data_IF_343889849081
#
_entry.id   IF_343889849081
#
_cell.length_a   1.000
_cell.length_b   1.000
_cell.length_c   1.000
_cell.angle_alpha   90.00
_cell.angle_beta   90.00
_cell.angle_gamma   90.00
#
_symmetry.space_group_name_H-M   'P 1'
#
loop_
_entity.id
_entity.type
_entity.pdbx_description
1 polymer ?
#
# COMPACT_ATOMS: atom_id res chain seq x y z
N UNK A 1 -35.21 51.38 -1.96
CA UNK A 1 -34.97 49.85 -2.57
C UNK A 1 -33.99 49.49 -1.15
N UNK A 2 -35.36 48.39 -0.76
CA UNK A 2 -34.44 47.82 0.74
C UNK A 2 -33.33 46.69 0.62
N UNK A 3 -32.08 46.44 0.78
CA UNK A 3 -31.33 45.42 0.72
C UNK A 3 -31.60 44.70 1.92
N UNK A 4 -31.93 43.54 2.08
CA UNK A 4 -32.26 42.46 2.64
C UNK A 4 -31.15 41.78 3.42
N UNK A 5 -31.25 41.24 4.79
CA UNK A 5 -29.88 41.12 5.46
C UNK A 5 -29.33 39.65 4.60
N UNK A 6 -28.42 39.79 4.39
CA UNK A 6 -27.90 38.63 3.70
C UNK A 6 -27.54 37.62 5.03
N UNK A 7 -27.99 36.51 4.22
CA UNK A 7 -27.75 35.26 5.27
C UNK A 7 -26.29 34.47 4.84
N UNK A 8 -25.59 34.14 6.27
CA UNK A 8 -24.61 34.14 6.55
C UNK A 8 -24.18 32.26 6.74
N UNK A 9 -23.98 31.97 5.38
CA UNK A 9 -23.58 30.54 5.82
C UNK A 9 -22.86 30.23 6.75
N UNK A 10 -23.16 29.01 7.57
CA UNK A 10 -22.81 28.42 8.81
C UNK A 10 -21.19 28.01 8.44
N UNK A 11 -19.99 28.97 9.09
CA UNK A 11 -18.87 28.23 8.48
C UNK A 11 -18.45 26.85 9.41
N UNK A 12 -18.62 25.73 8.22
CA UNK A 12 -18.08 24.31 9.34
C UNK A 12 -16.81 24.67 9.42
N UNK A 13 -16.40 24.51 10.89
CA UNK A 13 -15.15 24.68 11.44
C UNK A 13 -14.97 22.91 11.06
N UNK A 14 -14.26 22.55 9.61
CA UNK A 14 -13.17 21.14 9.93
C UNK A 14 -12.37 21.18 11.42
N UNK A 15 -12.63 20.49 12.39
CA UNK A 15 -12.27 19.90 13.69
C UNK A 15 -10.47 19.81 13.26
N UNK A 16 -9.21 19.75 12.93
CA UNK A 16 -8.45 19.48 12.77
C UNK A 16 -7.96 17.98 13.07
N UNK A 17 -8.11 17.04 12.70
CA UNK A 17 -8.07 16.01 12.40
C UNK A 17 -6.33 15.37 13.24
N UNK A 18 -6.31 15.25 14.63
CA UNK A 18 -5.18 15.04 15.50
C UNK A 18 -4.60 13.44 14.90
N UNK A 19 -3.65 13.64 14.56
CA UNK A 19 -2.79 12.44 14.14
C UNK A 19 -2.35 11.54 15.62
N UNK A 20 -1.74 10.61 15.59
CA UNK A 20 -1.59 9.94 16.63
C UNK A 20 -0.01 10.56 16.07
N UNK A 21 0.81 11.21 17.46
CA UNK A 21 2.43 10.97 17.06
C UNK A 21 3.43 10.34 16.30
N UNK A 22 4.30 10.77 15.43
CA UNK A 22 5.15 9.16 14.70
C UNK A 22 3.72 8.59 13.56
N UNK A 23 2.90 9.61 13.77
CA UNK A 23 1.80 8.27 12.72
C UNK A 23 1.34 8.85 11.35
N UNK A 24 0.84 8.50 10.24
CA UNK A 24 0.56 9.51 9.28
C UNK A 24 -0.79 9.20 8.68
N UNK A 25 -1.97 9.64 8.75
CA UNK A 25 -3.26 9.15 8.20
C UNK A 25 -2.90 9.12 6.86
N UNK A 26 -3.57 7.46 5.95
CA UNK A 26 -3.61 7.63 4.73
C UNK A 26 -4.62 7.60 4.32
N UNK A 27 -4.60 8.76 3.19
CA UNK A 27 -5.37 9.53 2.68
C UNK A 27 -6.18 9.09 1.59
N UNK A 28 -5.38 7.72 0.66
CA UNK A 28 -6.04 6.89 -0.59
C UNK A 28 -4.95 5.90 -0.10
N UNK A 29 -5.70 5.12 -0.75
CA UNK A 29 -5.18 3.88 -1.17
C UNK A 29 -5.35 3.06 -2.92
N UNK A 30 -4.11 3.23 -3.76
CA UNK A 30 -4.04 3.05 -5.28
C UNK A 30 -4.07 1.84 -5.12
N UNK A 31 -3.37 0.78 -5.09
CA UNK A 31 -3.32 -0.41 -5.50
C UNK A 31 -2.80 -1.23 -3.84
N UNK A 32 -2.45 -2.68 -4.05
CA UNK A 32 -2.67 -3.67 -2.81
C UNK A 32 -1.01 -2.94 -2.06
N UNK A 33 -0.55 -2.44 -2.79
CA UNK A 33 1.18 -1.98 -2.46
C UNK A 33 1.36 -0.71 -2.47
N UNK A 34 0.68 0.40 -2.37
CA UNK A 34 0.52 1.71 -3.00
C UNK A 34 -0.57 2.22 -2.43
N UNK A 35 0.25 3.61 -1.52
CA UNK A 35 -0.89 4.51 -0.89
C UNK A 35 -0.54 5.75 -1.03
N UNK A 36 -1.07 7.00 -0.37
CA UNK A 36 -1.10 8.07 -0.21
C UNK A 36 -1.15 8.53 1.41
N UNK A 37 -0.41 9.13 2.30
CA UNK A 37 -0.20 9.69 3.81
C UNK A 37 -0.36 11.33 3.20
N UNK A 38 -1.08 11.65 4.51
CA UNK A 38 -0.77 13.19 4.40
C UNK A 38 0.06 13.18 6.14
N UNK A 39 1.08 13.82 5.33
CA UNK A 39 2.74 14.46 5.69
C UNK A 39 2.88 15.66 5.76
N UNK A 40 3.19 16.15 6.99
CA UNK A 40 3.64 17.69 7.17
C UNK A 40 2.79 18.21 6.30
N UNK A 41 1.56 18.17 6.16
CA UNK A 41 0.50 19.02 5.25
C UNK A 41 0.43 18.60 3.57
N UNK A 42 1.61 17.84 3.64
CA UNK A 42 1.37 17.41 2.08
C UNK A 42 0.92 16.16 1.86
N UNK A 43 0.18 15.69 0.94
CA UNK A 43 0.02 14.40 0.20
C UNK A 43 1.23 13.51 -0.52
N UNK A 44 1.84 12.79 0.34
CA UNK A 44 3.15 11.66 0.12
C UNK A 44 2.61 10.25 -0.92
N UNK A 45 3.23 9.88 -1.83
CA UNK A 45 2.79 8.82 -2.08
C UNK A 45 3.92 7.92 -1.45
N UNK A 46 3.42 6.57 -1.42
CA UNK A 46 4.06 5.32 -0.67
C UNK A 46 3.94 4.33 -1.28
N UNK A 47 5.60 3.71 -1.86
CA UNK A 47 5.12 2.53 -2.38
C UNK A 47 5.79 1.09 -1.22
N UNK A 48 5.45 0.45 -1.12
CA UNK A 48 5.88 -0.38 0.12
C UNK A 48 6.62 -1.25 -0.65
N UNK A 49 7.80 -1.44 0.14
CA UNK A 49 8.82 -2.47 -0.37
C UNK A 49 9.18 -3.81 -0.20
N UNK A 50 9.96 -4.25 -0.97
CA UNK A 50 9.28 -5.55 -0.67
C UNK A 50 8.63 -6.22 -1.26
N UNK A 51 7.63 -6.16 -1.99
CA UNK A 51 5.87 -7.00 -2.04
C UNK A 51 5.83 -6.15 -3.29
N UNK A 52 5.21 -7.17 -4.06
CA UNK A 52 4.53 -6.44 -5.37
C UNK A 52 3.34 -7.00 -5.16
N UNK A 53 2.07 -6.22 -5.32
CA UNK A 53 0.60 -7.05 -5.75
C UNK A 53 0.17 -6.80 -7.37
N UNK A 54 -0.69 -7.83 -7.54
CA UNK A 54 -1.07 -7.73 -8.99
C UNK A 54 -1.61 -6.25 -9.74
N UNK A 55 -1.63 -5.79 -10.62
CA UNK A 55 -1.75 -5.00 -11.03
C UNK A 55 -3.29 -4.60 -11.10
N UNK A 56 -3.44 -3.17 -10.99
CA UNK A 56 -4.95 -3.03 -11.12
C UNK A 56 -5.21 -1.31 -11.96
N UNK A 57 -4.20 -0.79 -11.24
CA UNK A 57 -4.83 0.83 -12.31
C UNK A 57 -3.39 1.66 -13.58
N UNK A 58 -2.29 0.34 -13.59
CA UNK A 58 -1.75 0.50 -15.22
C UNK A 58 -2.14 1.20 -16.29
N UNK A 59 -1.95 2.47 -16.48
CA UNK A 59 -2.74 2.67 -18.17
C UNK A 59 -2.05 2.10 -19.04
N UNK A 60 -3.44 1.76 -19.78
CA UNK A 60 -3.14 0.62 -20.73
C UNK A 60 -2.50 -0.73 -20.56
N UNK A 61 -2.56 -1.42 -19.40
CA UNK A 61 -2.21 -2.74 -19.24
C UNK A 61 -3.82 -3.35 -18.53
N UNK A 62 -4.12 -4.94 -18.96
CA UNK A 62 -4.97 -5.29 -18.34
C UNK A 62 -5.08 -5.36 -16.89
N UNK A 63 -6.12 -5.50 -16.10
CA UNK A 63 -5.73 -5.77 -14.61
C UNK A 63 -5.78 -7.04 -14.45
N UNK A 64 -4.77 -7.63 -13.67
CA UNK A 64 -3.99 -8.52 -13.30
C UNK A 64 -4.48 -9.38 -12.41
N UNK A 65 -4.85 -10.74 -12.52
CA UNK A 65 -5.21 -11.74 -11.38
C UNK A 65 -4.85 -11.44 -10.02
N UNK A 66 -5.79 -11.38 -8.86
CA UNK A 66 -5.82 -11.51 -7.69
C UNK A 66 -5.23 -9.46 -7.56
N UNK A 67 -5.73 -8.63 -8.48
CA UNK A 67 -5.20 -7.29 -8.70
C UNK A 67 -6.15 -6.47 -7.74
N UNK A 68 -7.61 -6.93 -7.69
CA UNK A 68 -8.87 -6.44 -6.92
C UNK A 68 -9.13 -6.33 -5.81
N UNK A 69 -8.60 -7.81 -5.61
CA UNK A 69 -8.80 -8.98 -4.20
C UNK A 69 -7.63 -7.96 -3.30
N UNK A 70 -6.52 -7.86 -4.00
CA UNK A 70 -5.22 -7.33 -3.40
C UNK A 70 -5.59 -5.57 -2.83
N UNK A 71 -6.19 -4.71 -3.91
CA UNK A 71 -6.42 -3.54 -3.92
C UNK A 71 -7.82 -3.27 -2.71
N UNK A 72 -8.91 -4.33 -2.70
CA UNK A 72 -9.88 -4.55 -2.06
C UNK A 72 -9.87 -4.67 -0.22
N UNK A 73 -8.51 -5.39 -0.32
CA UNK A 73 -7.92 -5.87 1.22
C UNK A 73 -7.16 -5.10 1.55
N UNK A 74 -6.38 -3.82 0.59
CA UNK A 74 -5.82 -2.85 1.78
C UNK A 74 -6.77 -1.59 1.48
N UNK A 75 -7.24 -1.39 1.04
CA UNK A 75 -8.58 -0.07 0.90
C UNK A 75 -9.16 -0.67 2.36
N UNK A 76 -9.47 -2.26 2.68
CA UNK A 76 -10.47 -2.53 4.10
C UNK A 76 -9.35 -2.51 5.03
N UNK A 77 -8.25 -2.47 5.19
CA UNK A 77 -7.42 -1.92 5.94
C UNK A 77 -6.67 -0.65 6.32
N UNK A 78 -6.62 0.08 5.22
CA UNK A 78 -5.76 1.09 5.88
C UNK A 78 -6.50 2.37 5.14
N UNK A 79 -7.71 2.22 4.68
CA UNK A 79 -8.65 3.22 4.02
C UNK A 79 -8.62 4.39 4.92
N UNK A 80 -8.25 6.06 5.14
CA UNK A 80 -8.21 6.61 6.66
C UNK A 80 -7.78 5.79 7.76
N UNK A 81 -6.70 4.93 8.22
CA UNK A 81 -6.25 4.55 9.17
C UNK A 81 -5.02 5.78 9.62
N UNK A 82 -4.02 5.46 10.71
CA UNK A 82 -3.05 5.76 10.51
C UNK A 82 -2.09 4.64 10.78
N UNK A 83 -0.71 5.32 9.66
CA UNK A 83 0.21 4.00 10.45
C UNK A 83 1.18 4.74 10.34
N UNK A 84 2.56 3.95 10.76
CA UNK A 84 4.00 4.22 10.91
C UNK A 84 4.70 4.01 9.58
N UNK A 85 5.70 4.56 9.38
CA UNK A 85 6.30 4.68 8.22
C UNK A 85 7.85 4.18 8.44
N UNK A 86 8.69 3.30 8.16
CA UNK A 86 10.03 3.20 8.41
C UNK A 86 10.72 3.04 6.98
N UNK A 87 11.53 3.94 6.80
CA UNK A 87 12.71 3.61 5.81
C UNK A 87 13.58 2.40 5.51
N UNK A 88 14.43 1.64 4.37
CA UNK A 88 15.07 0.58 4.85
C UNK A 88 16.85 1.80 4.83
N UNK A 89 17.19 0.95 5.38
CA UNK A 89 18.62 1.70 5.79
C UNK A 89 19.53 1.18 4.09
N UNK A 90 19.05 0.01 3.70
CA UNK A 90 20.00 -0.67 2.13
C UNK A 90 19.15 0.04 0.72
N UNK A 91 17.93 0.21 1.07
CA UNK A 91 17.20 0.90 -0.06
C UNK A 91 17.15 2.20 -0.06
N UNK A 92 16.90 2.56 -1.43
CA UNK A 92 16.35 4.35 -1.97
C UNK A 92 15.73 4.86 -0.95
N UNK A 93 15.68 6.17 -0.70
CA UNK A 93 14.55 6.56 -0.31
C UNK A 93 13.12 6.55 -1.24
N UNK A 94 13.42 7.29 -2.30
CA UNK A 94 12.58 7.33 -2.96
C UNK A 94 12.39 6.83 -4.40
N UNK A 95 11.58 6.09 -5.03
CA UNK A 95 11.96 5.82 -6.55
C UNK A 95 11.77 6.56 -7.65
N UNK A 96 12.28 5.71 -8.89
CA UNK A 96 11.80 6.57 -10.18
C UNK A 96 10.70 8.01 -10.47
N UNK A 97 9.24 7.56 -9.69
CA UNK A 97 8.40 7.99 -9.94
C UNK A 97 8.36 9.12 -8.48
N UNK A 98 9.33 9.36 -8.05
CA UNK A 98 9.24 10.05 -6.54
C UNK A 98 8.19 9.59 -5.54
N UNK A 99 7.84 8.13 -5.34
CA UNK A 99 7.47 8.18 -4.37
C UNK A 99 7.99 7.21 -3.13
N UNK A 100 7.96 7.33 -1.80
CA UNK A 100 8.91 7.26 -0.95
C UNK A 100 8.99 5.81 -0.73
N UNK A 101 9.91 4.91 -0.53
CA UNK A 101 10.02 3.62 -0.70
C UNK A 101 9.99 3.65 1.30
N UNK A 102 8.75 2.41 1.84
CA UNK A 102 8.36 2.22 2.78
C UNK A 102 8.49 0.82 3.73
N UNK A 103 8.21 0.38 4.51
CA UNK A 103 7.78 -0.25 5.53
C UNK A 103 6.61 0.30 6.53
N UNK A 104 5.58 0.14 6.25
CA UNK A 104 4.26 0.51 6.16
C UNK A 104 4.04 -0.50 7.80
N UNK A 105 3.72 0.08 8.79
CA UNK A 105 3.06 -0.73 10.10
C UNK A 105 1.85 0.06 10.82
N UNK A 106 0.99 -0.51 10.72
CA UNK A 106 -0.15 -0.24 11.19
C UNK A 106 -0.29 -0.63 12.89
N UNK A 107 -1.10 0.14 13.17
CA UNK A 107 -1.08 0.83 14.76
C UNK A 107 -1.06 -0.17 15.77
N UNK A 108 -1.07 -1.30 15.37
CA UNK A 108 -1.32 -2.56 16.38
C UNK A 108 0.18 -3.29 15.88
N UNK A 109 1.31 -2.40 15.44
CA UNK A 109 2.33 -3.23 15.07
C UNK A 109 2.64 -3.90 13.60
N UNK A 110 1.39 -4.56 13.26
CA UNK A 110 1.56 -5.35 11.92
C UNK A 110 2.18 -4.80 10.90
N UNK A 111 2.85 -5.21 9.90
CA UNK A 111 3.80 -4.97 8.91
C UNK A 111 3.25 -5.45 7.95
N UNK A 112 2.48 -4.39 7.54
CA UNK A 112 1.71 -4.49 5.95
C UNK A 112 2.33 -5.38 5.05
N UNK A 113 3.19 -5.04 4.90
CA UNK A 113 3.88 -5.02 3.26
C UNK A 113 4.13 -6.90 3.66
N UNK A 114 4.80 -6.97 4.75
CA UNK A 114 4.55 -8.66 4.96
C UNK A 114 3.48 -9.41 5.46
N UNK A 115 1.96 -8.76 5.92
CA UNK A 115 1.31 -9.02 5.77
C UNK A 115 0.57 -9.20 4.55
N UNK A 116 0.85 -8.72 3.32
CA UNK A 116 0.40 -8.85 1.85
C UNK A 116 0.67 -10.08 1.27
N UNK A 117 2.49 -10.24 1.45
CA UNK A 117 2.64 -11.39 1.36
C UNK A 117 2.12 -12.56 2.05
N UNK A 118 2.00 -12.94 3.37
CA UNK A 118 1.58 -13.70 3.88
C UNK A 118 0.24 -14.63 3.86
N UNK A 119 -0.66 -13.42 3.13
CA UNK A 119 -1.84 -14.00 2.74
C UNK A 119 -2.30 -14.65 1.67
N UNK A 120 -1.25 -14.06 0.74
CA UNK A 120 -1.38 -14.24 -0.59
C UNK A 120 -2.07 -13.31 -1.11
N UNK A 121 -1.76 -11.96 -0.83
CA UNK A 121 -2.27 -10.83 -1.98
C UNK A 121 -1.22 -10.54 -2.53
N UNK A 122 -0.06 -10.44 -2.20
CA UNK A 122 1.25 -9.81 -2.97
C UNK A 122 2.52 -11.11 -2.84
N UNK A 123 3.16 -10.80 -3.56
CA UNK A 123 4.48 -11.72 -3.76
C UNK A 123 5.95 -10.71 -3.55
N UNK A 124 6.98 -11.76 -2.52
CA UNK A 124 7.83 -11.03 -2.44
C UNK A 124 8.40 -10.51 -3.90
N UNK A 125 8.97 -8.82 -3.74
CA UNK A 125 10.43 -7.83 -4.64
C UNK A 125 11.38 -8.43 -4.15
N UNK A 126 12.43 -9.14 -4.85
CA UNK A 126 13.07 -9.54 -4.75
C UNK A 126 14.56 -8.43 -5.95
N UNK A 127 13.80 -7.81 -6.54
CA UNK A 127 14.66 -6.95 -7.48
C UNK A 127 15.55 -6.58 -7.20
N UNK A 128 15.39 -5.53 -6.24
CA UNK A 128 16.56 -4.22 -5.35
C UNK A 128 16.65 -5.40 -3.72
N UNK A 129 17.74 -4.57 -3.23
CA UNK A 129 18.22 -5.11 -2.37
C UNK A 129 17.18 -4.44 -0.99
N UNK A 130 16.78 -5.56 0.00
CA UNK A 130 16.10 -4.54 1.43
C UNK A 130 16.70 -5.36 2.70
N UNK A 131 16.37 -4.49 3.98
CA UNK A 131 16.78 -5.48 4.57
C UNK A 131 16.23 -6.70 5.35
N UNK A 132 14.86 -6.67 4.97
CA UNK A 132 13.69 -7.28 5.12
C UNK A 132 13.73 -8.89 4.42
N UNK A 133 14.19 -8.91 3.47
CA UNK A 133 14.49 -10.11 2.47
C UNK A 133 14.45 -10.97 2.53
N UNK A 134 14.89 -11.57 3.19
CA UNK A 134 14.93 -13.22 3.96
C UNK A 134 13.28 -13.17 5.01
N UNK A 135 13.48 -12.62 5.54
CA UNK A 135 11.97 -12.45 6.05
C UNK A 135 10.76 -12.74 5.43
N UNK A 136 10.54 -12.00 3.90
CA UNK A 136 9.52 -11.75 3.35
C UNK A 136 9.51 -12.85 2.32
N UNK A 137 10.95 -12.88 1.70
CA UNK A 137 10.87 -14.45 1.22
C UNK A 137 10.48 -15.34 1.90
N UNK A 138 10.31 -15.94 2.79
CA UNK A 138 10.10 -16.83 4.15
C UNK A 138 8.45 -17.19 3.77
N UNK A 139 7.96 -15.55 4.44
CA UNK A 139 6.35 -15.55 4.27
C UNK A 139 5.43 -15.88 3.05
N UNK A 140 6.54 -15.60 1.86
CA UNK A 140 5.78 -15.60 0.43
C UNK A 140 6.50 -17.56 0.14
N UNK A 141 7.25 -18.04 0.63
CA UNK A 141 7.00 -19.72 0.66
C UNK A 141 6.29 -20.44 1.77
N UNK A 142 6.11 -19.63 2.81
CA UNK A 142 4.65 -20.19 3.30
C UNK A 142 3.37 -20.38 2.90
N UNK A 143 3.20 -18.60 2.21
CA UNK A 143 1.80 -18.70 1.73
C UNK A 143 1.57 -19.53 0.22
N UNK A 144 2.69 -19.81 -0.20
CA UNK A 144 2.77 -20.60 -1.54
C UNK A 144 1.86 -21.89 -1.06
N UNK A 145 2.63 -22.87 -0.31
CA UNK A 145 2.76 -23.67 0.53
C UNK A 145 1.28 -24.11 0.79
N UNK A 146 0.70 -22.73 1.70
CA UNK A 146 -0.84 -23.34 1.88
C UNK A 146 -1.78 -22.30 0.59
N UNK A 147 -1.38 -22.54 -0.35
CA UNK A 147 -1.92 -22.02 -1.49
C UNK A 147 -3.22 -20.72 -1.26
N UNK A 148 -2.48 -19.91 -0.87
CA UNK A 148 -3.00 -18.62 -0.56
C UNK A 148 -3.40 -17.66 -1.26
N UNK A 149 -4.41 -17.29 -1.62
CA UNK A 149 -4.93 -15.83 -2.53
C UNK A 149 -3.99 -16.19 -3.98
N UNK A 150 -3.30 -15.34 -4.78
CA UNK A 150 -2.77 -15.49 -6.33
C UNK A 150 -1.75 -17.16 -6.44
N UNK A 151 -1.34 -17.66 -4.40
CA UNK A 151 -1.14 -19.34 -5.19
C UNK A 151 -1.57 -20.17 -4.96
N UNK A 152 -3.16 -19.87 -4.86
CA UNK A 152 -4.59 -20.65 -4.99
C UNK A 152 -4.72 -21.44 -6.14
N UNK A 153 -3.96 -21.16 -7.43
CA UNK A 153 -4.22 -22.06 -8.77
C UNK A 153 -5.38 -21.38 -9.54
N UNK A 154 -5.72 -20.23 -9.43
CA UNK A 154 -6.88 -19.29 -9.91
C UNK A 154 -6.02 -18.65 -10.58
N UNK A 155 -4.81 -18.06 -10.58
CA UNK A 155 -3.90 -17.11 -11.54
C UNK A 155 -2.92 -17.73 -12.13
N UNK A 156 -2.33 -17.42 -12.88
CA UNK A 156 -1.53 -18.02 -13.82
C UNK A 156 -0.18 -17.15 -13.59
N UNK A 157 0.76 -17.89 -12.73
CA UNK A 157 1.91 -16.75 -12.54
C UNK A 157 3.18 -16.80 -13.26
N UNK A 158 3.65 -16.18 -13.23
CA UNK A 158 5.43 -15.90 -13.86
C UNK A 158 6.69 -15.33 -13.13
N UNK A 159 7.34 -15.76 -12.56
CA UNK A 159 8.85 -15.14 -12.50
C UNK A 159 9.94 -14.88 -13.18
N UNK A 160 10.02 -13.81 -12.56
CA UNK A 160 11.48 -13.42 -13.86
C UNK A 160 12.08 -12.09 -13.11
N UNK A 161 13.34 -11.85 -12.68
CA UNK A 161 14.46 -11.14 -11.91
C UNK A 161 14.03 -11.07 -10.58
N UNK A 162 13.50 -11.93 -9.72
CA UNK A 162 13.41 -11.52 -8.60
C UNK A 162 11.51 -11.01 -8.67
N UNK A 163 10.97 -11.19 -9.59
CA UNK A 163 9.31 -10.47 -9.60
C UNK A 163 8.52 -11.58 -9.82
N UNK A 164 7.38 -11.89 -9.41
CA UNK A 164 6.36 -12.67 -9.45
C UNK A 164 5.24 -11.64 -10.60
N UNK A 165 4.53 -11.99 -11.52
CA UNK A 165 3.85 -11.39 -12.13
C UNK A 165 2.39 -12.64 -12.17
N UNK A 166 1.09 -11.72 -12.02
CA UNK A 166 0.41 -12.91 -12.30
C UNK A 166 -0.79 -12.18 -13.91
N UNK A 167 -0.92 -13.24 -14.73
CA UNK A 167 -1.82 -13.27 -15.73
C UNK A 167 -3.10 -12.10 -15.32
N UNK A 168 -3.61 -11.50 -16.60
CA UNK A 168 -4.80 -10.48 -16.56
C UNK A 168 -5.84 -11.77 -16.17
#
# INVERSE_FOLDING_TARGET
VTLGPKLKLPSFATTPVTTTPGFYRVSEVYDGDTIAVQMDGRTEKVRMIGVDTPETQKPNSPVECGGPEASDFAKKQLSGAEVRLEADRINQNRDRYDRLLRYVYQKDGTLFNKLLISEGYGTPYTTFPFEKKVEFVRAGESAKLANKGVWAGVCNLTEQNGRVKSNA
#
